data_IF_996091751429
#
_entry.id   IF_996091751429
#
_cell.length_a   1.000
_cell.length_b   1.000
_cell.length_c   1.000
_cell.angle_alpha   90.00
_cell.angle_beta   90.00
_cell.angle_gamma   90.00
#
_symmetry.space_group_name_H-M   'P 1'
#
loop_
_entity.id
_entity.type
_entity.pdbx_description
1 polymer ?
#
# COMPACT_ATOMS: atom_id res chain seq x y z
N UNK A 1 -0.70 -5.71 -22.03
CA UNK A 1 -0.03 -4.19 -21.93
C UNK A 1 -1.80 -3.08 -21.44
N UNK A 2 -1.62 -3.26 -23.35
CA UNK A 2 -3.32 -2.15 -23.10
C UNK A 2 -4.28 -1.98 -22.31
N UNK A 3 -4.63 -2.55 -21.27
CA UNK A 3 -5.51 -2.90 -20.08
C UNK A 3 -5.18 -2.75 -18.52
N UNK A 4 -3.79 -2.66 -18.85
CA UNK A 4 -2.92 -2.43 -17.48
C UNK A 4 -1.60 -1.67 -17.44
N UNK A 5 -1.11 -1.02 -18.37
CA UNK A 5 -0.11 -0.43 -18.69
C UNK A 5 1.08 -1.11 -18.65
N UNK A 6 0.99 -2.59 -17.74
CA UNK A 6 2.31 -3.20 -17.28
C UNK A 6 2.71 -4.01 -18.93
N UNK A 7 3.69 -3.83 -19.19
CA UNK A 7 4.77 -4.51 -20.35
C UNK A 7 4.81 -5.95 -19.61
N UNK A 8 4.00 -7.13 -20.78
CA UNK A 8 4.50 -8.87 -20.17
C UNK A 8 5.30 -9.08 -21.46
N UNK A 9 6.54 -10.06 -21.26
CA UNK A 9 7.42 -10.70 -21.96
C UNK A 9 7.04 -12.21 -21.30
N UNK A 10 6.99 -13.01 -22.57
CA UNK A 10 6.76 -14.19 -22.28
C UNK A 10 8.08 -15.12 -23.32
N UNK A 11 8.60 -16.24 -22.20
CA UNK A 11 9.43 -16.72 -22.82
C UNK A 11 9.56 -18.24 -22.36
N UNK A 12 10.11 -18.95 -23.18
CA UNK A 12 9.65 -20.93 -22.83
C UNK A 12 11.59 -20.65 -22.15
N UNK A 13 11.25 -21.45 -20.70
CA UNK A 13 12.58 -22.38 -20.25
C UNK A 13 13.26 -23.08 -20.76
N UNK A 14 14.32 -23.96 -20.49
CA UNK A 14 14.46 -25.14 -20.65
C UNK A 14 14.13 -26.29 -20.49
N UNK A 15 13.36 -26.92 -19.81
CA UNK A 15 12.58 -27.57 -19.02
C UNK A 15 11.15 -27.66 -20.18
N UNK A 16 11.09 -26.74 -20.60
CA UNK A 16 9.40 -26.17 -21.59
C UNK A 16 8.51 -25.31 -21.11
N UNK A 17 8.84 -24.88 -19.76
CA UNK A 17 8.31 -24.18 -18.76
C UNK A 17 7.94 -22.83 -19.59
N UNK A 18 6.46 -22.15 -19.33
CA UNK A 18 6.25 -20.64 -20.17
C UNK A 18 6.77 -20.09 -18.65
N UNK A 19 7.71 -18.99 -19.53
CA UNK A 19 8.18 -17.83 -18.20
C UNK A 19 7.08 -16.63 -18.73
N UNK A 20 6.61 -15.72 -17.97
CA UNK A 20 5.82 -14.47 -17.89
C UNK A 20 6.75 -13.54 -16.83
N UNK A 21 6.93 -12.45 -17.62
CA UNK A 21 7.47 -11.49 -16.85
C UNK A 21 6.66 -10.20 -17.01
N UNK A 22 6.65 -9.63 -15.95
CA UNK A 22 5.61 -8.71 -15.86
C UNK A 22 6.83 -7.02 -15.26
N UNK A 23 6.91 -6.10 -16.25
CA UNK A 23 7.94 -4.94 -16.29
C UNK A 23 6.26 -4.00 -15.19
N UNK A 24 6.68 -3.73 -14.24
CA UNK A 24 5.87 -2.45 -13.78
C UNK A 24 6.65 -1.02 -13.55
N UNK A 25 6.03 -0.50 -12.66
CA UNK A 25 6.88 1.06 -11.76
C UNK A 25 6.90 0.79 -10.56
N UNK A 26 7.91 1.19 -10.00
CA UNK A 26 8.68 1.04 -8.02
C UNK A 26 7.42 2.30 -7.54
N UNK A 27 6.63 2.64 -6.79
CA UNK A 27 6.43 3.80 -5.60
C UNK A 27 6.50 3.19 -4.48
N UNK A 28 6.79 4.37 -3.29
CA UNK A 28 6.97 3.91 -1.85
C UNK A 28 4.93 3.73 -1.72
N UNK A 29 5.11 2.77 -0.77
CA UNK A 29 3.89 2.36 -0.22
C UNK A 29 2.59 3.44 0.09
N UNK A 30 3.17 4.58 0.71
CA UNK A 30 2.45 5.82 0.96
C UNK A 30 1.83 5.87 -0.40
N UNK A 31 2.71 6.34 -1.50
CA UNK A 31 2.11 7.11 -2.65
C UNK A 31 1.90 5.68 -3.97
N UNK A 32 1.44 5.08 -4.01
CA UNK A 32 1.28 3.67 -4.50
C UNK A 32 0.74 4.36 -6.12
N UNK A 33 -0.38 5.30 -6.13
CA UNK A 33 -0.82 6.00 -7.77
C UNK A 33 0.69 6.30 -8.13
N UNK A 34 1.84 6.27 -7.87
CA UNK A 34 3.29 7.26 -8.52
C UNK A 34 3.22 6.05 -9.27
N UNK A 35 2.96 4.36 -9.10
CA UNK A 35 3.56 3.43 -9.95
C UNK A 35 2.55 2.79 -10.81
N UNK A 36 3.04 1.75 -11.16
CA UNK A 36 2.42 0.16 -11.71
C UNK A 36 2.53 -0.71 -11.00
N UNK A 37 1.97 -1.70 -10.43
CA UNK A 37 2.00 -2.45 -9.86
C UNK A 37 2.33 -3.53 -10.86
N UNK A 38 3.13 -4.52 -10.78
CA UNK A 38 3.28 -5.47 -11.83
C UNK A 38 2.75 -6.85 -11.61
N UNK A 39 2.72 -7.08 -9.94
CA UNK A 39 2.03 -8.32 -9.39
C UNK A 39 0.59 -7.91 -9.35
N UNK A 40 0.02 -7.33 -9.39
CA UNK A 40 -1.68 -7.30 -9.76
C UNK A 40 -2.09 -7.27 -10.78
N UNK A 41 -1.40 -6.66 -11.65
CA UNK A 41 -1.16 -6.90 -13.42
C UNK A 41 -1.15 -8.02 -13.85
N UNK A 42 0.25 -9.06 -13.21
CA UNK A 42 0.14 -10.65 -13.79
C UNK A 42 -0.82 -11.33 -12.87
N UNK A 43 -1.30 -11.22 -12.16
CA UNK A 43 -2.28 -12.26 -11.30
C UNK A 43 -3.82 -11.79 -12.51
N UNK A 44 -3.66 -10.44 -12.55
CA UNK A 44 -5.64 -10.28 -13.64
C UNK A 44 -5.27 -11.13 -15.09
N UNK A 45 -3.62 -10.87 -15.35
CA UNK A 45 -3.47 -11.71 -16.60
C UNK A 45 -3.52 -13.06 -16.65
N UNK A 46 -3.58 -13.50 -15.24
CA UNK A 46 -3.41 -15.15 -15.26
C UNK A 46 -4.41 -15.51 -14.80
N UNK A 47 -5.20 -14.63 -13.85
CA UNK A 47 -6.88 -15.07 -13.82
C UNK A 47 -7.99 -15.16 -15.14
N UNK A 48 -7.51 -14.34 -16.29
CA UNK A 48 -8.14 -14.14 -17.34
C UNK A 48 -7.62 -15.20 -17.98
N UNK A 49 -7.06 -16.24 -17.94
CA UNK A 49 -6.12 -17.69 -18.85
C UNK A 49 -7.66 -18.48 -18.78
N UNK A 50 -7.34 -19.44 -20.06
CA UNK A 50 -8.54 -20.68 -19.95
C UNK A 50 -8.11 -21.67 -18.73
N UNK A 51 -8.06 -21.33 -17.64
CA UNK A 51 -7.20 -22.41 -16.64
C UNK A 51 -8.10 -23.13 -16.67
N UNK A 52 -7.53 -24.84 -16.22
CA UNK A 52 -8.93 -25.40 -15.51
C UNK A 52 -9.64 -24.97 -14.47
N UNK A 53 -10.66 -26.09 -14.39
CA UNK A 53 -11.26 -26.02 -12.72
C UNK A 53 -10.80 -26.30 -11.60
N UNK A 54 -10.19 -25.28 -10.63
CA UNK A 54 -9.27 -26.08 -9.66
C UNK A 54 -9.65 -24.96 -9.05
N UNK A 55 -9.46 -25.37 -6.85
CA UNK A 55 -9.38 -24.80 -6.21
C UNK A 55 -8.14 -23.30 -6.19
N UNK A 56 -7.37 -24.01 -6.85
CA UNK A 56 -6.44 -22.42 -7.19
C UNK A 56 -6.80 -21.86 -8.26
N UNK A 57 -7.37 -22.34 -9.01
CA UNK A 57 -8.24 -20.96 -10.03
C UNK A 57 -9.29 -20.28 -9.24
N UNK A 58 -10.11 -21.07 -8.39
CA UNK A 58 -10.67 -20.01 -7.37
C UNK A 58 -10.26 -19.13 -6.66
N UNK A 59 -9.15 -19.67 -6.15
CA UNK A 59 -8.10 -18.60 -5.21
C UNK A 59 -7.65 -17.42 -5.98
N UNK A 60 -7.31 -17.71 -7.22
CA UNK A 60 -6.16 -17.13 -7.79
C UNK A 60 -7.44 -15.62 -8.35
N UNK A 61 -8.60 -16.32 -8.81
CA UNK A 61 -10.27 -15.25 -8.96
C UNK A 61 -10.22 -14.69 -7.90
N UNK A 62 -10.13 -15.17 -6.31
CA UNK A 62 -10.49 -13.92 -5.45
C UNK A 62 -9.47 -13.57 -5.18
N UNK A 63 -7.90 -13.77 -5.08
CA UNK A 63 -7.73 -12.76 -4.67
C UNK A 63 -7.36 -11.64 -5.62
N UNK A 64 -7.43 -11.76 -7.24
CA UNK A 64 -7.54 -10.60 -8.29
C UNK A 64 -8.68 -9.83 -7.93
N UNK A 65 -9.80 -10.48 -7.01
CA UNK A 65 -10.93 -9.56 -6.58
C UNK A 65 -10.89 -8.80 -5.53
N UNK A 66 -10.10 -9.34 -4.01
CA UNK A 66 -9.89 -8.56 -3.32
C UNK A 66 -8.33 -7.30 -3.44
N UNK A 67 -7.78 -7.47 -4.30
CA UNK A 67 -6.57 -6.92 -4.97
C UNK A 67 -6.43 -6.66 -6.33
N UNK A 68 -8.23 -5.79 -6.77
CA UNK A 68 -8.20 -5.39 -8.28
C UNK A 68 -6.71 -4.78 -8.52
N UNK A 69 -5.93 -5.11 -9.92
CA UNK A 69 -5.19 -3.94 -10.37
C UNK A 69 -5.83 -2.30 -10.60
N UNK A 70 -5.20 -1.57 -10.28
CA UNK A 70 -5.17 -0.49 -9.93
C UNK A 70 -5.87 0.19 -8.65
N UNK A 71 -6.40 -0.56 -8.53
CA UNK A 71 -6.82 -0.29 -6.68
C UNK A 71 -5.93 0.00 -5.56
N UNK A 72 -5.19 1.20 -5.32
CA UNK A 72 -4.27 1.46 -4.38
C UNK A 72 -4.67 1.84 -3.11
N UNK A 73 -6.10 1.97 -2.77
CA UNK A 73 -6.82 2.46 -1.61
C UNK A 73 -7.79 1.48 -1.00
N UNK A 74 -7.88 0.29 -1.26
CA UNK A 74 -8.60 -1.40 -0.88
C UNK A 74 -9.67 -1.27 -1.13
N UNK A 75 -10.27 -0.62 -2.39
CA UNK A 75 -11.83 -1.27 -2.46
C UNK A 75 -11.93 -1.95 -2.01
N UNK A 76 -11.22 -3.18 -2.92
CA UNK A 76 -11.79 -4.62 -2.83
C UNK A 76 -11.38 -5.04 -1.70
N UNK A 77 -10.84 -4.82 -0.85
CA UNK A 77 -11.09 -5.25 0.58
C UNK A 77 -11.81 -4.40 1.46
N UNK A 78 -12.80 -3.29 0.40
CA UNK A 78 -13.44 -2.43 1.49
C UNK A 78 -12.90 -1.80 2.87
N UNK A 79 -12.32 -0.96 2.10
CA UNK A 79 -11.41 -0.10 3.69
C UNK A 79 -10.58 0.75 3.22
N UNK A 80 -11.18 1.40 1.75
CA UNK A 80 -10.70 2.67 0.96
C UNK A 80 -11.62 3.97 2.30
N UNK A 81 -10.83 4.06 3.58
CA UNK A 81 -11.19 5.14 4.15
C UNK A 81 -10.46 6.37 3.47
N UNK A 82 -11.01 7.66 4.21
CA UNK A 82 -10.41 8.65 3.96
C UNK A 82 -10.59 9.71 4.96
N UNK A 83 -10.22 10.68 4.87
CA UNK A 83 -10.01 11.70 6.84
C UNK A 83 -9.52 12.93 6.01
N UNK A 84 -10.06 14.08 6.27
CA UNK A 84 -9.58 15.38 6.37
C UNK A 84 -8.05 15.61 7.28
N UNK A 85 -7.66 14.93 7.73
CA UNK A 85 -6.55 14.78 9.04
C UNK A 85 -5.48 13.97 7.63
N UNK A 86 -5.06 13.16 7.61
CA UNK A 86 -4.63 11.72 6.98
C UNK A 86 -4.66 11.93 5.48
N UNK A 87 -5.82 12.54 4.63
CA UNK A 87 -6.05 11.60 3.33
C UNK A 87 -6.57 10.39 3.42
N UNK A 88 -6.16 9.68 2.01
CA UNK A 88 -6.79 8.14 2.08
C UNK A 88 -5.87 7.06 2.75
N UNK A 89 -6.68 6.26 3.16
CA UNK A 89 -5.83 5.02 3.42
C UNK A 89 -5.52 4.70 1.49
N UNK A 90 -4.13 4.04 1.84
CA UNK A 90 -3.07 3.20 0.93
C UNK A 90 -2.80 1.97 0.75
N UNK A 91 -3.08 1.11 0.23
CA UNK A 91 -3.13 -0.42 0.20
C UNK A 91 -2.73 -1.23 -1.13
N UNK A 92 -1.75 -2.07 -0.78
CA UNK A 92 -0.67 -2.90 -2.24
C UNK A 92 -0.86 -4.18 -1.89
N UNK A 93 -0.83 -4.73 -2.49
CA UNK A 93 -0.84 -6.28 -2.51
C UNK A 93 0.99 -6.49 -2.75
N UNK A 94 2.16 -6.92 -2.32
CA UNK A 94 3.45 -6.39 -2.33
C UNK A 94 4.25 -7.73 -2.85
N UNK A 95 4.06 -8.97 -2.33
CA UNK A 95 4.46 -10.31 -2.11
C UNK A 95 3.19 -11.22 -2.63
N UNK A 96 3.67 -12.45 -3.08
CA UNK A 96 2.69 -13.47 -3.70
C UNK A 96 3.47 -14.38 -3.95
N UNK A 97 3.07 -15.73 -3.39
CA UNK A 97 3.94 -16.55 -3.87
C UNK A 97 2.55 -17.98 -4.39
N UNK A 98 2.61 -18.44 -5.50
CA UNK A 98 1.94 -19.49 -5.50
C UNK A 98 2.71 -20.85 -6.08
N UNK A 99 2.65 -22.08 -5.50
CA UNK A 99 3.10 -22.97 -5.65
C UNK A 99 1.66 -24.60 -5.67
N UNK A 100 2.58 -25.53 -6.06
CA UNK A 100 1.80 -26.89 -5.90
C UNK A 100 1.46 -26.71 -4.76
N UNK A 101 1.35 -27.05 -3.69
CA UNK A 101 1.38 -26.59 -2.35
C UNK A 101 0.82 -25.51 -1.48
N UNK A 102 0.92 -24.28 -1.67
CA UNK A 102 0.84 -22.77 -1.11
C UNK A 102 0.68 -21.95 -1.94
N UNK A 103 -0.50 -21.37 -1.61
CA UNK A 103 -1.02 -19.61 -1.75
C UNK A 103 -0.78 -18.84 -0.57
N UNK A 104 0.59 -17.68 -1.18
CA UNK A 104 0.72 -16.75 0.19
C UNK A 104 0.78 -15.43 -0.65
N UNK A 105 0.35 -14.50 0.27
CA UNK A 105 0.87 -12.96 -0.30
C UNK A 105 0.90 -12.25 1.18
N UNK A 106 1.58 -10.84 0.79
CA UNK A 106 1.89 -9.56 1.71
C UNK A 106 0.92 -8.79 1.47
N UNK A 107 0.51 -7.74 1.68
CA UNK A 107 0.01 -6.19 1.35
C UNK A 107 0.37 -5.60 3.03
N UNK A 108 0.99 -4.02 2.25
CA UNK A 108 0.90 -2.83 2.49
C UNK A 108 -0.43 -1.92 2.87
N UNK A 109 -0.42 -1.95 4.13
CA UNK A 109 -1.27 -1.05 4.07
C UNK A 109 -1.62 0.48 5.27
N UNK A 110 -1.58 1.45 4.63
CA UNK A 110 -1.11 2.67 5.20
C UNK A 110 -2.21 3.51 5.58
N UNK A 111 -3.04 2.94 6.59
CA UNK A 111 -4.46 3.42 6.91
C UNK A 111 -4.39 4.87 7.59
N UNK A 112 -5.48 5.30 7.04
CA UNK A 112 -5.97 7.04 7.88
C UNK A 112 -6.11 6.69 8.93
N UNK A 113 -6.02 8.15 9.70
CA UNK A 113 -6.24 8.61 10.91
C UNK A 113 -7.51 7.92 11.57
N UNK A 114 -9.00 8.41 11.06
CA UNK A 114 -9.83 7.16 11.26
C UNK A 114 -10.13 5.77 11.40
N UNK A 115 -9.18 5.48 10.90
CA UNK A 115 -8.72 4.04 11.03
C UNK A 115 -8.92 3.43 12.34
N UNK A 116 -9.73 2.11 12.27
CA UNK A 116 -10.36 1.55 14.18
C UNK A 116 -10.04 0.10 13.29
N UNK A 117 -9.52 -0.71 14.35
CA UNK A 117 -10.12 -2.32 14.36
C UNK A 117 -10.94 -2.63 13.80
N UNK A 118 -11.82 -2.22 14.18
CA UNK A 118 -13.52 -2.20 13.44
C UNK A 118 -13.77 -2.29 12.15
N UNK A 119 -13.52 -1.22 11.91
CA UNK A 119 -13.60 -0.73 10.58
C UNK A 119 -12.60 -1.24 9.48
N UNK A 120 -11.37 -1.65 9.87
CA UNK A 120 -10.04 -2.01 9.23
C UNK A 120 -9.80 -3.52 9.16
N UNK A 121 -9.27 -3.42 10.09
CA UNK A 121 -8.58 -5.00 10.66
C UNK A 121 -9.59 -6.11 10.11
N UNK A 122 -10.88 -5.54 11.23
CA UNK A 122 -12.08 -7.27 11.47
C UNK A 122 -12.56 -6.93 9.97
N UNK A 123 -12.21 -5.75 9.23
CA UNK A 123 -13.40 -6.13 8.05
C UNK A 123 -12.02 -6.42 6.86
N UNK A 124 -10.89 -6.36 6.74
CA UNK A 124 -10.01 -7.14 5.93
C UNK A 124 -9.74 -8.77 6.32
N UNK A 125 -9.72 -9.17 7.68
CA UNK A 125 -9.64 -10.64 7.85
C UNK A 125 -11.09 -11.06 7.41
N UNK A 126 -11.97 -10.72 7.96
CA UNK A 126 -13.07 -11.20 7.25
C UNK A 126 -13.26 -11.24 5.82
N UNK A 127 -13.01 -10.26 5.12
CA UNK A 127 -12.89 -10.15 3.46
C UNK A 127 -12.02 -11.57 3.15
N UNK A 128 -10.36 -11.67 3.71
CA UNK A 128 -9.39 -12.23 3.61
C UNK A 128 -10.50 -14.15 3.61
N UNK A 129 -10.81 -13.92 5.01
CA UNK A 129 -11.58 -15.85 4.86
C UNK A 129 -12.67 -16.00 4.07
N UNK A 130 -13.65 -14.68 4.53
CA UNK A 130 -14.66 -15.26 3.14
C UNK A 130 -13.92 -15.60 1.79
N UNK A 131 -13.00 -15.10 0.94
CA UNK A 131 -12.79 -15.74 0.37
C UNK A 131 -11.67 -16.73 0.05
N UNK A 132 -11.71 -17.90 1.33
CA UNK A 132 -11.18 -19.02 1.45
C UNK A 132 -8.97 -18.48 2.09
N UNK A 133 -8.75 -17.43 2.22
CA UNK A 133 -7.48 -17.27 2.87
C UNK A 133 -7.44 -17.37 4.25
N UNK A 134 -6.37 -17.69 5.20
CA UNK A 134 -6.20 -17.55 6.53
C UNK A 134 -5.37 -16.32 6.76
N UNK A 135 -5.84 -15.30 7.12
CA UNK A 135 -5.12 -13.93 7.22
C UNK A 135 -4.34 -13.91 8.85
N UNK A 136 -3.36 -13.72 8.71
CA UNK A 136 -2.05 -13.64 9.90
C UNK A 136 -2.92 -12.55 10.71
N UNK A 137 -2.86 -12.56 12.58
CA UNK A 137 -3.13 -11.45 13.35
C UNK A 137 -2.03 -10.81 13.19
N UNK A 138 -1.80 -9.82 12.60
CA UNK A 138 -0.57 -8.68 12.30
C UNK A 138 -1.52 -7.31 13.17
N UNK A 139 -0.88 -7.20 14.01
CA UNK A 139 -1.40 -5.98 14.57
C UNK A 139 -1.91 -4.81 13.90
N UNK A 140 -2.95 -3.55 14.03
CA UNK A 140 -3.12 -2.34 13.07
C UNK A 140 -2.62 -1.23 14.48
N UNK A 141 -1.74 -0.77 13.80
CA UNK A 141 -0.76 -0.12 14.59
C UNK A 141 -2.18 1.40 14.54
N UNK A 142 -2.16 2.08 15.67
CA UNK A 142 -2.77 2.71 16.00
C UNK A 142 -2.11 4.33 15.27
N UNK A 143 -3.09 5.44 14.77
CA UNK A 143 -2.27 6.74 14.29
C UNK A 143 -1.34 7.30 15.16
N UNK A 144 -0.47 8.22 14.37
CA UNK A 144 0.69 8.88 15.64
C UNK A 144 -0.29 10.06 15.46
N UNK A 145 -0.78 10.88 16.48
CA UNK A 145 -1.57 12.36 15.57
C UNK A 145 -1.16 13.37 16.68
N UNK A 146 -0.44 14.45 16.45
CA UNK A 146 -0.09 15.41 17.34
C UNK A 146 -1.27 16.82 16.80
N UNK A 147 -2.51 17.60 17.21
CA UNK A 147 -3.18 18.48 16.58
C UNK A 147 -2.09 19.37 16.19
N UNK A 148 -2.33 20.40 15.03
CA UNK A 148 -1.56 21.35 14.60
C UNK A 148 -1.57 22.70 15.33
N UNK A 149 -2.73 23.12 16.11
CA UNK A 149 -2.66 23.94 17.24
C UNK A 149 -2.06 23.40 18.55
N UNK A 150 -1.28 22.41 18.76
CA UNK A 150 -0.21 22.12 19.62
C UNK A 150 0.69 23.23 20.30
N UNK A 151 0.81 23.68 21.21
CA UNK A 151 2.01 24.27 21.42
C UNK A 151 3.42 23.57 20.95
N UNK A 152 3.53 22.92 20.96
CA UNK A 152 4.64 22.22 20.28
C UNK A 152 5.06 22.45 18.83
N UNK A 153 3.69 22.04 17.62
CA UNK A 153 3.58 22.13 16.62
C UNK A 153 3.95 23.97 16.21
N UNK A 154 3.09 24.88 17.15
CA UNK A 154 3.47 25.93 16.89
C UNK A 154 4.32 26.68 17.12
N UNK A 155 5.15 26.42 17.98
CA UNK A 155 6.93 26.57 18.21
C UNK A 155 7.44 26.53 17.06
N UNK A 156 7.51 25.01 16.56
CA UNK A 156 8.23 24.74 15.58
C UNK A 156 7.91 25.40 14.25
N UNK A 157 6.75 25.85 13.85
CA UNK A 157 6.28 26.07 12.63
C UNK A 157 6.48 27.88 12.76
N UNK A 158 6.63 28.62 13.79
CA UNK A 158 7.32 30.04 13.94
C UNK A 158 8.81 29.88 14.08
N UNK A 159 9.40 28.72 14.80
CA UNK A 159 10.95 28.93 15.00
C UNK A 159 11.63 28.75 13.43
N UNK A 160 10.79 28.16 12.86
CA UNK A 160 11.23 27.16 11.27
C UNK A 160 11.18 28.91 10.66
N UNK A 161 9.74 29.64 10.23
CA UNK A 161 9.85 30.69 9.87
C UNK A 161 10.55 31.95 10.34
N UNK A 162 10.91 31.85 11.18
CA UNK A 162 12.24 32.81 11.86
C UNK A 162 13.36 33.34 11.07
N UNK A 163 13.62 31.42 11.19
CA UNK A 163 14.95 31.02 10.40
C UNK A 163 15.27 31.31 8.87
N UNK A 164 14.11 30.50 8.33
CA UNK A 164 13.89 30.09 7.50
C UNK A 164 13.56 31.61 5.98
N UNK A 165 12.53 32.54 6.94
CA UNK A 165 11.36 32.97 6.48
C UNK A 165 10.42 33.26 5.25
N UNK A 166 10.42 31.54 5.89
CA UNK A 166 8.92 30.13 4.96
C UNK A 166 8.11 30.48 5.70
N UNK A 167 6.84 30.47 5.79
CA UNK A 167 5.43 30.17 6.48
C UNK A 167 4.66 28.43 5.88
N UNK A 168 5.27 27.64 6.71
CA UNK A 168 5.13 25.88 6.20
C UNK A 168 3.93 25.54 7.13
N UNK A 169 3.12 24.59 7.00
CA UNK A 169 2.02 23.87 7.26
C UNK A 169 2.23 22.99 8.05
N UNK A 170 1.37 22.31 9.18
CA UNK A 170 2.32 20.44 9.62
C UNK A 170 1.59 19.87 8.43
N UNK A 171 1.93 19.01 8.12
CA UNK A 171 2.20 17.45 7.10
C UNK A 171 1.81 16.20 8.00
N UNK A 172 0.93 15.61 7.59
CA UNK A 172 0.49 14.13 7.68
C UNK A 172 1.57 13.12 6.73
N UNK A 173 1.99 12.18 6.90
CA UNK A 173 2.64 11.13 6.20
C UNK A 173 1.87 9.91 6.00
N UNK A 174 2.12 9.05 5.67
CA UNK A 174 1.47 7.95 5.39
C UNK A 174 2.95 6.54 5.34
N UNK A 175 3.67 7.26 7.20
CA UNK A 175 4.67 6.31 7.60
C UNK A 175 4.95 6.96 8.27
N UNK A 176 5.77 5.40 9.26
CA UNK A 176 6.35 5.83 10.48
C UNK A 176 7.63 6.35 10.83
N UNK A 177 7.49 7.23 11.59
CA UNK A 177 8.84 7.69 11.99
C UNK A 177 9.13 7.28 13.35
N UNK A 178 10.58 7.86 14.01
CA UNK A 178 10.60 7.41 15.51
C UNK A 178 10.33 8.10 16.50
N UNK A 179 9.74 9.30 15.82
CA UNK A 179 8.27 9.79 17.09
C UNK A 179 7.40 9.22 17.16
N UNK A 180 6.43 7.96 16.52
CA UNK A 180 5.48 7.50 16.42
C UNK A 180 5.19 6.56 18.30
N UNK A 181 5.78 6.42 18.69
CA UNK A 181 5.90 5.85 19.91
C UNK A 181 6.61 7.01 20.87
N UNK A 182 6.24 8.45 20.85
CA UNK A 182 6.67 9.33 21.86
C UNK A 182 5.52 10.10 22.12
N UNK A 183 4.54 10.12 23.20
CA UNK A 183 3.25 11.25 23.22
C UNK A 183 3.93 12.59 23.05
N UNK A 184 2.72 12.71 22.20
CA UNK A 184 2.74 14.11 21.35
C UNK A 184 4.04 14.54 20.58
N UNK A 185 4.97 13.89 20.31
CA UNK A 185 5.82 13.77 19.82
C UNK A 185 6.18 14.37 18.12
N UNK A 186 6.65 15.06 17.88
CA UNK A 186 6.75 15.23 16.17
C UNK A 186 7.74 15.79 15.42
N UNK A 187 7.71 15.07 14.34
CA UNK A 187 9.35 14.89 13.43
C UNK A 187 8.85 16.37 12.86
N UNK A 188 10.49 16.89 13.10
CA UNK A 188 11.11 18.07 12.67
C UNK A 188 12.18 17.70 11.77
N UNK A 189 12.16 18.33 10.41
CA UNK A 189 13.63 18.14 9.64
C UNK A 189 13.38 18.45 8.64
N UNK A 190 14.58 18.67 7.66
CA UNK A 190 15.47 19.31 6.88
C UNK A 190 14.58 18.98 5.49
N UNK A 191 13.85 18.34 5.23
CA UNK A 191 12.77 17.39 4.31
C UNK A 191 12.13 18.66 3.62
N UNK A 192 12.65 18.69 2.24
CA UNK A 192 11.38 19.85 1.90
C UNK A 192 10.59 19.68 0.92
N UNK A 193 9.18 19.22 0.89
CA UNK A 193 8.09 18.66 0.46
C UNK A 193 8.73 19.21 -1.18
N UNK A 194 9.02 20.12 -1.82
CA UNK A 194 9.07 20.80 -3.03
C UNK A 194 10.07 19.58 -3.44
N UNK A 195 11.08 19.26 -2.95
CA UNK A 195 12.19 18.48 -3.65
C UNK A 195 11.68 17.08 -3.59
N UNK A 196 12.39 16.19 -4.57
CA UNK A 196 11.70 15.05 -4.61
C UNK A 196 13.38 14.57 -4.29
N UNK A 197 13.39 14.11 -3.33
CA UNK A 197 14.42 13.30 -2.43
C UNK A 197 15.33 11.77 -3.24
N UNK A 198 14.07 11.02 -3.70
CA UNK A 198 14.32 9.62 -4.21
C UNK A 198 13.91 8.39 -3.21
N UNK A 199 13.45 8.93 -2.14
CA UNK A 199 13.55 8.14 -0.48
C UNK A 199 13.06 6.66 -1.30
N UNK A 200 13.60 5.81 -0.73
CA UNK A 200 12.87 4.23 -1.46
C UNK A 200 12.98 4.55 -2.96
N UNK A 201 13.44 5.03 -3.54
CA UNK A 201 13.43 5.55 -5.40
C UNK A 201 14.66 4.33 -5.56
N UNK A 202 14.47 3.68 -6.57
CA UNK A 202 15.87 3.05 -7.16
C UNK A 202 16.98 3.69 -7.65
N UNK A 203 18.13 3.56 -7.18
CA UNK A 203 19.49 3.96 -7.50
C UNK A 203 19.85 4.32 -8.71
#
# INVERSE_FOLDING_TARGET
EDETGVKFTVSLAEDGALMIHADGVSAHAASPMDGNNALTALLKLLSSLPLAESKTKTLLHNVTTLFPHGDYCGGGLGVNLEDEISGKTTLTLDLFELNDTKMSGTFDCRACNSATEENTKNVVQKKLSDAGFEPNDSPLNPPHYVPKDSELVKTLLETYTDVTGEVREPLAIGGGTYVHHIENGVACGCADPSVDNHMHGPD
#
